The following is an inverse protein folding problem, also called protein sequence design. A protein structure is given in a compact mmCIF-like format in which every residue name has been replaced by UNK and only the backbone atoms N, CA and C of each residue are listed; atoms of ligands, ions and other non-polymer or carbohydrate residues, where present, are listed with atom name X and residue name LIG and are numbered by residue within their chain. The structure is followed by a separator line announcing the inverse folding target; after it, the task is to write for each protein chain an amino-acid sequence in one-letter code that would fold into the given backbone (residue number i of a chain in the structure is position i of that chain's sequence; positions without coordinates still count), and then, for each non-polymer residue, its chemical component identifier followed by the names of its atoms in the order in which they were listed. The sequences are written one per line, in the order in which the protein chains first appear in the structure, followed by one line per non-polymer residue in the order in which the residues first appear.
data_IF_465265991921
#
_entry.id   IF_465265991921
#
_cell.length_a   1.000
_cell.length_b   1.000
_cell.length_c   1.000
_cell.angle_alpha   90.00
_cell.angle_beta   90.00
_cell.angle_gamma   90.00
#
_symmetry.space_group_name_H-M   'P 1'
#
loop_
_entity.id
_entity.type
_entity.pdbx_description
1 polymer ?
#
# COMPACT_ATOMS: atom_id res chain seq x y z
N UNK A 1 -43.58 8.08 44.59
CA UNK A 1 -42.77 7.10 43.76
C UNK A 1 -43.21 8.06 42.47
N UNK A 2 -41.85 8.93 42.21
CA UNK A 2 -41.75 9.70 40.98
C UNK A 2 -40.46 9.11 39.91
N UNK A 3 -41.34 8.57 38.87
CA UNK A 3 -41.05 7.64 37.79
C UNK A 3 -39.55 9.00 36.78
N UNK A 4 -38.65 8.69 36.86
CA UNK A 4 -37.66 9.66 36.49
C UNK A 4 -37.84 8.74 34.50
N UNK A 5 -37.91 9.54 33.32
CA UNK A 5 -37.99 9.09 32.23
C UNK A 5 -36.73 9.60 31.27
N UNK A 6 -35.32 8.26 31.20
CA UNK A 6 -34.44 8.88 30.62
C UNK A 6 -34.53 8.36 29.50
N UNK A 7 -34.71 9.30 28.69
CA UNK A 7 -34.74 9.69 26.66
C UNK A 7 -33.07 9.55 26.36
N UNK A 8 -32.86 8.33 25.96
CA UNK A 8 -31.26 8.32 24.94
C UNK A 8 -31.47 9.14 23.62
N UNK A 9 -30.95 10.30 23.83
CA UNK A 9 -30.52 11.34 22.43
C UNK A 9 -29.38 10.87 21.85
N UNK A 10 -29.61 10.19 20.19
CA UNK A 10 -28.51 9.58 19.54
C UNK A 10 -27.94 10.88 19.38
N UNK A 11 -26.56 11.66 19.63
CA UNK A 11 -26.28 12.63 18.72
C UNK A 11 -25.61 12.11 17.66
N UNK A 12 -25.85 12.49 16.89
CA UNK A 12 -25.32 11.88 15.33
C UNK A 12 -24.24 12.53 15.49
N UNK A 13 -22.83 12.14 14.93
CA UNK A 13 -22.13 12.95 14.56
C UNK A 13 -21.83 13.32 12.82
N UNK A 14 -21.41 14.68 12.79
CA UNK A 14 -21.57 14.98 11.62
C UNK A 14 -20.07 14.13 10.94
N UNK A 15 -20.78 13.36 9.63
CA UNK A 15 -19.74 12.86 9.02
C UNK A 15 -18.80 14.15 8.05
N UNK A 16 -17.72 14.33 8.40
CA UNK A 16 -17.30 15.01 7.92
C UNK A 16 -16.68 14.70 6.40
N UNK A 17 -17.76 15.19 5.57
CA UNK A 17 -17.95 14.72 4.32
C UNK A 17 -16.70 15.14 2.73
N UNK A 18 -15.60 15.64 3.59
CA UNK A 18 -15.09 16.47 2.73
C UNK A 18 -13.38 16.31 3.27
N UNK A 19 -12.70 15.32 3.27
CA UNK A 19 -11.70 15.89 3.06
C UNK A 19 -11.03 16.10 1.57
N UNK A 20 -10.68 16.97 1.95
CA UNK A 20 -10.15 18.01 0.54
C UNK A 20 -8.82 17.35 0.85
N UNK A 21 -8.71 16.18 -0.28
CA UNK A 21 -7.49 15.73 -0.64
C UNK A 21 -6.38 16.92 -1.74
N UNK A 22 -5.86 17.51 -1.31
CA UNK A 22 -4.57 17.96 -2.03
C UNK A 22 -4.46 17.20 -3.15
N UNK A 23 -4.47 17.97 -4.52
CA UNK A 23 -4.51 17.41 -5.74
C UNK A 23 -3.16 16.39 -5.41
N UNK A 24 -2.67 15.11 -5.96
CA UNK A 24 -1.93 14.83 -6.19
C UNK A 24 -0.78 15.47 -6.99
N UNK A 25 0.63 15.96 -6.12
CA UNK A 25 1.52 16.80 -6.46
C UNK A 25 2.06 16.36 -8.09
N UNK A 26 2.13 16.40 -9.53
CA UNK A 26 2.26 15.68 -10.17
C UNK A 26 3.67 14.88 -10.01
N UNK A 27 3.56 13.87 -9.21
CA UNK A 27 4.85 12.96 -9.41
C UNK A 27 5.13 12.54 -10.97
N UNK A 28 6.63 12.50 -11.52
CA UNK A 28 6.71 12.63 -12.58
C UNK A 28 6.38 11.67 -13.53
N UNK A 29 6.50 11.63 -14.94
CA UNK A 29 6.16 10.75 -15.65
C UNK A 29 6.97 9.09 -15.04
N UNK A 30 6.07 7.84 -14.56
CA UNK A 30 6.83 7.11 -14.79
C UNK A 30 7.05 6.27 -15.47
N UNK A 31 7.04 6.48 -17.00
CA UNK A 31 7.08 6.38 -18.49
C UNK A 31 8.69 6.13 -18.31
N UNK A 32 9.41 7.21 -18.10
CA UNK A 32 10.79 6.60 -18.16
C UNK A 32 11.83 6.02 -17.24
N UNK A 33 10.93 5.34 -16.23
CA UNK A 33 11.78 4.64 -15.18
C UNK A 33 12.31 3.20 -15.24
N UNK A 34 13.56 3.10 -16.16
CA UNK A 34 13.68 1.59 -16.40
C UNK A 34 13.73 0.49 -15.24
N UNK A 35 13.10 -0.45 -15.39
CA UNK A 35 13.20 -1.50 -13.96
C UNK A 35 14.58 -2.05 -14.12
N UNK A 36 14.73 -1.81 -12.31
CA UNK A 36 16.27 -2.53 -11.99
C UNK A 36 16.16 -3.79 -10.42
N UNK A 37 16.41 -4.85 -10.80
CA UNK A 37 16.40 -5.72 -9.57
C UNK A 37 16.92 -5.35 -8.72
N UNK A 38 18.16 -4.89 -8.72
CA UNK A 38 19.43 -4.67 -7.89
C UNK A 38 18.66 -3.47 -6.55
N UNK A 39 18.25 -2.60 -7.24
CA UNK A 39 17.68 -1.11 -6.49
C UNK A 39 15.84 -2.24 -5.82
N UNK A 40 15.23 -2.54 -6.59
CA UNK A 40 14.15 -3.32 -6.26
C UNK A 40 14.73 -4.55 -5.42
N UNK A 41 15.86 -5.32 -5.01
CA UNK A 41 15.90 -5.99 -3.89
C UNK A 41 16.18 -5.19 -2.46
N UNK A 42 16.93 -4.17 -2.60
CA UNK A 42 17.42 -3.29 -1.57
C UNK A 42 16.17 -2.39 -0.64
N UNK A 43 15.19 -2.00 -2.07
CA UNK A 43 13.51 -1.57 -1.33
C UNK A 43 12.98 -2.90 -0.90
N UNK A 44 13.09 -3.60 -1.47
CA UNK A 44 12.12 -5.17 -0.62
C UNK A 44 12.37 -4.96 0.34
N UNK A 45 14.08 -5.42 1.08
CA UNK A 45 14.44 -5.93 2.01
C UNK A 45 14.23 -5.09 2.69
N UNK A 46 14.63 -3.61 2.71
CA UNK A 46 14.28 -2.61 3.81
C UNK A 46 13.15 -1.55 3.63
N UNK A 47 12.37 -1.69 2.99
CA UNK A 47 11.05 -1.20 3.12
C UNK A 47 10.06 -2.52 3.76
N UNK A 48 9.79 -3.57 2.78
CA UNK A 48 8.65 -4.55 3.12
C UNK A 48 8.53 -5.16 4.11
N UNK A 49 9.68 -5.19 5.09
CA UNK A 49 9.93 -6.12 6.13
C UNK A 49 9.62 -4.80 7.76
N UNK A 50 9.48 -3.31 7.15
CA UNK A 50 8.57 -2.79 8.21
C UNK A 50 7.79 -2.54 9.24
N UNK A 51 6.72 -3.30 8.63
CA UNK A 51 5.62 -3.33 9.38
C UNK A 51 5.24 -4.92 9.53
N UNK A 52 5.51 -5.75 9.03
CA UNK A 52 5.87 -6.99 9.36
C UNK A 52 6.76 -8.14 8.95
N UNK A 53 6.78 -9.40 8.83
CA UNK A 53 7.94 -10.51 8.21
C UNK A 53 8.06 -10.10 6.79
N UNK A 54 9.36 -9.91 6.62
CA UNK A 54 9.72 -10.00 5.21
C UNK A 54 9.11 -11.22 4.57
N UNK A 55 8.34 -10.80 3.40
CA UNK A 55 7.67 -11.91 2.45
C UNK A 55 8.24 -12.52 1.83
N UNK A 56 8.55 -14.36 1.61
CA UNK A 56 9.35 -14.85 0.50
C UNK A 56 8.65 -14.40 -0.83
N UNK A 57 9.29 -13.88 -1.76
CA UNK A 57 8.76 -13.78 -3.31
C UNK A 57 8.57 -14.85 -3.97
N UNK A 58 9.64 -16.12 -3.68
CA UNK A 58 9.09 -17.33 -4.59
C UNK A 58 7.53 -18.06 -3.89
N UNK A 59 7.19 -17.50 -3.00
CA UNK A 59 5.65 -17.90 -2.27
C UNK A 59 4.59 -17.75 -3.46
N UNK A 60 4.65 -16.82 -3.83
CA UNK A 60 3.40 -16.82 -4.82
C UNK A 60 4.02 -16.49 -6.40
N UNK A 61 2.80 -16.97 -7.33
CA UNK A 61 3.56 -16.39 -8.87
C UNK A 61 2.88 -14.86 -9.10
N UNK A 62 3.25 -14.67 -10.48
CA UNK A 62 3.47 -12.97 -10.63
C UNK A 62 2.00 -12.46 -10.82
N UNK A 63 0.51 -13.62 -11.02
CA UNK A 63 -0.76 -12.83 -10.39
C UNK A 63 -0.98 -12.86 -9.46
N UNK A 64 -0.69 -13.31 -8.31
CA UNK A 64 -1.06 -13.29 -6.78
C UNK A 64 -0.19 -11.87 -6.92
N UNK A 65 0.86 -11.63 -6.87
CA UNK A 65 1.67 -11.09 -6.73
C UNK A 65 1.35 -9.36 -7.07
N UNK A 66 0.44 -9.52 -8.04
CA UNK A 66 0.21 -8.37 -8.38
C UNK A 66 -0.97 -7.47 -7.60
N UNK A 67 -1.90 -8.33 -7.04
CA UNK A 67 -2.90 -8.53 -6.04
C UNK A 67 -2.55 -7.72 -4.42
N UNK A 68 -1.23 -8.32 -4.12
CA UNK A 68 -0.24 -8.22 -3.02
C UNK A 68 0.16 -6.59 -3.24
N UNK A 69 0.85 -6.15 -4.19
CA UNK A 69 1.56 -5.34 -4.19
C UNK A 69 0.95 -4.10 -4.64
N UNK A 70 -0.25 -4.39 -5.09
CA UNK A 70 -1.71 -3.40 -5.50
C UNK A 70 -1.82 -2.88 -3.27
N UNK A 71 -1.80 -3.97 -2.73
CA UNK A 71 -2.09 -3.28 -1.26
C UNK A 71 -1.14 -2.58 -0.88
N UNK A 72 -0.08 -3.28 -0.85
CA UNK A 72 1.28 -3.20 0.04
C UNK A 72 1.51 -1.80 -0.39
N UNK A 73 2.24 -1.68 -1.47
CA UNK A 73 2.74 -0.87 -1.57
C UNK A 73 2.41 0.68 -1.15
N UNK A 74 0.86 1.22 -1.87
CA UNK A 74 0.39 2.73 -0.87
C UNK A 74 0.91 2.07 0.54
N UNK A 75 0.74 1.36 0.88
CA UNK A 75 0.86 1.20 3.08
C UNK A 75 2.47 1.41 3.11
N UNK A 76 3.39 0.76 2.66
CA UNK A 76 4.32 1.00 2.94
C UNK A 76 5.16 2.21 2.82
N UNK A 77 4.27 3.39 1.95
CA UNK A 77 4.70 4.50 1.39
C UNK A 77 6.11 4.84 0.90
N UNK A 78 6.20 3.76 -0.11
CA UNK A 78 7.57 4.11 -0.95
C UNK A 78 7.38 4.83 -2.29
N UNK A 79 7.95 5.50 -2.60
CA UNK A 79 8.19 6.25 -3.98
C UNK A 79 7.94 5.79 -5.15
N UNK A 80 7.05 6.34 -6.06
CA UNK A 80 6.61 5.63 -7.29
C UNK A 80 7.72 4.81 -8.31
N UNK A 81 9.27 5.72 -8.43
CA UNK A 81 9.90 5.51 -8.60
C UNK A 81 11.00 3.84 -8.19
N UNK A 82 10.50 3.85 -6.92
CA UNK A 82 10.74 2.17 -5.94
C UNK A 82 9.66 1.50 -6.42
N UNK A 83 8.48 1.97 -6.40
CA UNK A 83 7.45 0.85 -6.61
C UNK A 83 8.30 0.16 -7.81
N UNK A 84 8.36 0.66 -8.94
CA UNK A 84 8.65 0.30 -10.31
C UNK A 84 9.68 -0.92 -10.18
N UNK A 85 10.85 -0.24 -9.64
CA UNK A 85 12.38 -1.35 -9.38
C UNK A 85 11.58 -2.39 -8.11
N UNK A 86 10.97 -2.23 -7.01
CA UNK A 86 10.35 -3.46 -6.13
C UNK A 86 10.28 -4.64 -7.17
N UNK A 87 8.71 -3.73 -7.93
CA UNK A 87 7.70 -4.66 -8.43
C UNK A 87 8.47 -5.85 -9.46
N UNK A 88 9.55 -5.54 -10.11
CA UNK A 88 10.48 -6.05 -10.81
C UNK A 88 11.09 -7.26 -10.22
N UNK A 89 11.51 -6.67 -9.14
CA UNK A 89 12.45 -7.76 -8.07
C UNK A 89 11.17 -9.26 -7.88
N UNK A 90 10.04 -8.24 -7.09
CA UNK A 90 9.13 -9.30 -6.35
C UNK A 90 8.69 -10.24 -7.90
N UNK A 91 8.73 -9.92 -9.16
CA UNK A 91 8.00 -10.71 -9.84
C UNK A 91 9.43 -11.82 -10.79
N UNK A 92 10.43 -10.70 -10.72
CA UNK A 92 11.64 -11.70 -10.86
C UNK A 92 11.83 -13.14 -10.25
N UNK A 93 11.33 -12.97 -9.07
CA UNK A 93 11.73 -13.75 -8.13
C UNK A 93 10.64 -14.42 -7.80
N UNK A 94 8.95 -14.01 -8.49
CA UNK A 94 7.67 -14.89 -8.29
C UNK A 94 8.18 -16.36 -8.82
N UNK A 95 7.30 -17.54 -8.11
CA UNK A 95 6.97 -18.50 -8.45
C UNK A 95 6.76 -18.77 -9.70
N UNK A 96 7.64 -19.77 -10.52
CA UNK A 96 7.14 -20.02 -11.90
C UNK A 96 5.92 -20.78 -11.96
N UNK A 97 5.24 -20.35 -12.74
CA UNK A 97 3.60 -20.68 -13.18
C UNK A 97 3.84 -22.25 -13.91
#
# INVERSE_FOLDING_TARGET
MLTVIIACNKKAMPVISERTTDPPKPESPVADVKPDIVIGQRVFTNQCSKCHDLPDPAKYNTERWDGILRTMIPRAGISRVNEVHVTAYVKANAKSN
#
